data_IF_719925189812
#
_entry.id   IF_719925189812
#
_cell.length_a   1.000
_cell.length_b   1.000
_cell.length_c   1.000
_cell.angle_alpha   90.00
_cell.angle_beta   90.00
_cell.angle_gamma   90.00
#
_symmetry.space_group_name_H-M   'P 1'
#
loop_
_entity.id
_entity.type
_entity.pdbx_description
1 polymer ?
#
# COMPACT_ATOMS: atom_id res chain seq x y z
N UNK A 1 90.45 83.07 -3.50
CA UNK A 1 89.80 83.11 -2.04
C UNK A 1 88.86 81.29 -2.13
N UNK A 2 89.67 80.52 -1.38
CA UNK A 2 89.13 79.34 -0.87
C UNK A 2 88.33 78.45 -2.07
N UNK A 3 88.88 77.34 -2.39
CA UNK A 3 88.50 75.84 -1.52
C UNK A 3 87.01 74.94 -1.98
N UNK A 4 86.74 74.56 -2.39
CA UNK A 4 87.09 72.95 -3.30
C UNK A 4 86.18 72.13 -2.83
N UNK A 5 86.00 70.71 -2.96
CA UNK A 5 85.90 69.51 -3.06
C UNK A 5 84.24 69.79 -2.90
N UNK A 6 83.40 68.58 -4.02
CA UNK A 6 83.38 66.97 -4.50
C UNK A 6 83.25 66.09 -3.19
N UNK A 7 82.61 65.21 -3.59
CA UNK A 7 82.83 64.28 -3.46
C UNK A 7 81.71 63.03 -2.02
N UNK A 8 81.04 62.24 -2.75
CA UNK A 8 80.36 61.02 -1.81
C UNK A 8 78.94 60.76 -1.06
N UNK A 9 78.30 60.00 -1.50
CA UNK A 9 77.22 58.94 -1.06
C UNK A 9 77.88 58.31 0.03
N UNK A 10 77.13 58.31 1.44
CA UNK A 10 76.45 56.30 1.77
C UNK A 10 75.28 56.88 2.83
N UNK A 11 75.08 55.75 3.73
CA UNK A 11 74.29 55.04 3.68
C UNK A 11 73.16 55.02 4.74
N UNK A 12 71.75 54.16 4.39
CA UNK A 12 71.12 54.00 5.89
C UNK A 12 69.74 55.02 5.95
N UNK A 13 68.39 54.65 5.95
CA UNK A 13 68.19 53.69 7.12
C UNK A 13 66.78 52.76 6.64
N UNK A 14 67.29 51.11 6.53
CA UNK A 14 66.34 50.12 7.16
C UNK A 14 65.22 50.54 7.83
N UNK A 15 63.73 50.52 7.19
CA UNK A 15 62.67 49.67 8.34
C UNK A 15 61.33 49.03 7.15
N UNK A 16 61.63 47.70 7.33
CA UNK A 16 60.32 46.94 7.13
C UNK A 16 59.44 47.39 8.00
N UNK A 17 58.39 47.47 7.85
CA UNK A 17 56.82 47.84 8.38
C UNK A 17 56.05 47.09 7.43
N UNK A 18 55.74 46.10 8.00
CA UNK A 18 54.43 45.55 7.17
C UNK A 18 53.43 46.04 8.71
N UNK A 19 52.63 47.11 8.22
CA UNK A 19 51.16 46.97 8.98
C UNK A 19 50.24 47.05 8.52
N UNK A 20 49.45 45.98 9.03
CA UNK A 20 48.54 45.17 8.80
C UNK A 20 47.57 46.37 9.10
N UNK A 21 46.23 46.00 8.74
CA UNK A 21 44.74 46.34 9.09
C UNK A 21 43.79 47.91 8.49
N UNK A 22 42.41 47.57 8.01
CA UNK A 22 41.85 46.77 8.95
C UNK A 22 40.76 46.21 7.18
N UNK A 23 40.52 45.16 7.01
CA UNK A 23 39.93 44.86 6.70
C UNK A 23 38.44 44.82 7.14
N UNK A 24 38.05 45.72 6.62
CA UNK A 24 36.90 46.28 7.53
C UNK A 24 35.52 45.75 6.33
N UNK A 25 35.63 44.05 6.38
CA UNK A 25 34.16 43.94 6.14
C UNK A 25 33.77 43.29 7.82
N UNK A 26 32.67 44.73 7.91
CA UNK A 26 31.87 44.92 8.98
C UNK A 26 30.83 43.29 8.08
N UNK A 27 30.61 42.48 8.95
CA UNK A 27 30.27 42.27 10.82
C UNK A 27 28.87 42.05 10.74
N UNK A 28 27.88 42.49 10.09
CA UNK A 28 26.59 42.39 10.11
C UNK A 28 25.74 41.68 9.05
N UNK A 29 26.61 41.90 7.45
CA UNK A 29 26.06 40.96 6.39
C UNK A 29 26.47 39.53 6.55
N UNK A 30 27.68 39.01 6.97
CA UNK A 30 27.44 37.58 7.06
C UNK A 30 27.06 36.90 8.27
N UNK A 31 26.58 37.28 9.07
CA UNK A 31 26.08 36.14 9.91
C UNK A 31 24.44 36.41 9.61
N UNK A 32 23.66 36.68 8.56
CA UNK A 32 22.55 36.78 8.10
C UNK A 32 22.59 35.70 6.97
N UNK A 33 23.59 35.45 6.15
CA UNK A 33 23.90 34.70 5.11
C UNK A 33 24.29 33.30 6.04
N UNK A 34 25.29 33.37 7.29
CA UNK A 34 25.65 32.02 7.37
C UNK A 34 24.20 31.73 8.22
N UNK A 35 23.08 32.30 8.34
CA UNK A 35 21.84 32.03 8.87
C UNK A 35 21.25 31.08 8.45
N UNK A 36 21.37 31.83 6.98
CA UNK A 36 20.33 31.61 5.98
C UNK A 36 20.86 29.70 5.39
N UNK A 37 21.94 29.55 5.23
CA UNK A 37 23.24 28.70 4.73
C UNK A 37 22.72 27.44 5.82
N UNK A 38 22.36 27.89 7.40
CA UNK A 38 22.03 27.02 8.43
C UNK A 38 20.65 26.60 8.02
N UNK A 39 19.72 27.60 8.11
CA UNK A 39 18.16 27.37 7.91
C UNK A 39 18.05 26.60 6.31
N UNK A 40 18.74 26.97 5.35
CA UNK A 40 18.40 25.91 4.23
C UNK A 40 19.04 24.51 4.23
N UNK A 41 20.47 24.47 5.37
CA UNK A 41 20.92 23.22 5.55
C UNK A 41 20.36 22.41 6.07
N UNK A 42 19.43 23.04 7.01
CA UNK A 42 18.45 22.25 8.40
C UNK A 42 17.05 22.08 7.08
N UNK A 43 16.82 22.65 6.64
CA UNK A 43 15.70 22.39 5.23
C UNK A 43 16.07 21.56 4.48
N UNK A 44 16.99 20.93 4.27
CA UNK A 44 17.75 20.07 2.96
C UNK A 44 17.71 18.79 4.10
N UNK A 45 18.09 19.02 5.49
CA UNK A 45 18.21 17.53 6.17
C UNK A 45 16.61 17.02 6.27
N UNK A 46 15.79 18.01 6.84
CA UNK A 46 14.76 17.89 7.05
C UNK A 46 13.95 16.82 5.49
N UNK A 47 14.22 17.47 4.49
CA UNK A 47 13.56 17.12 2.79
C UNK A 47 13.90 15.51 3.20
N UNK A 48 15.91 15.47 3.05
CA UNK A 48 16.34 13.98 2.91
C UNK A 48 15.20 13.35 4.06
N UNK A 49 15.70 13.64 5.51
CA UNK A 49 14.42 12.79 6.46
C UNK A 49 13.47 12.28 6.11
N UNK A 50 12.89 13.22 5.27
CA UNK A 50 11.08 12.95 4.93
C UNK A 50 11.19 11.94 3.80
N UNK A 51 12.03 12.33 2.84
CA UNK A 51 12.29 11.54 1.43
C UNK A 51 12.75 9.80 2.06
N UNK A 52 13.75 9.82 2.72
CA UNK A 52 13.80 8.35 3.20
C UNK A 52 12.65 7.80 4.37
N UNK A 53 12.04 8.76 4.65
CA UNK A 53 10.79 8.31 5.79
C UNK A 53 9.63 7.91 4.95
N UNK A 54 9.72 8.90 3.24
CA UNK A 54 8.33 7.81 2.96
C UNK A 54 9.32 6.67 1.87
N UNK A 55 10.15 6.33 1.37
CA UNK A 55 10.76 5.25 0.58
C UNK A 55 11.04 4.15 1.72
N UNK A 56 10.89 4.40 3.30
CA UNK A 56 11.00 3.34 4.42
C UNK A 56 8.98 3.19 4.63
N UNK A 57 8.69 3.57 4.36
CA UNK A 57 7.08 3.50 4.39
C UNK A 57 6.82 2.64 3.07
N UNK A 58 6.86 3.27 2.40
CA UNK A 58 6.68 2.25 0.78
C UNK A 58 7.30 1.19 1.02
N UNK A 59 9.03 0.71 1.50
CA UNK A 59 8.74 -0.36 1.81
C UNK A 59 8.27 -1.35 2.49
N UNK A 60 7.83 -0.57 3.94
CA UNK A 60 7.67 -1.41 4.73
C UNK A 60 5.98 -2.00 4.44
N UNK A 61 5.35 -1.07 3.80
CA UNK A 61 3.87 -1.42 3.40
C UNK A 61 4.01 -2.49 2.13
N UNK A 62 4.92 -2.82 1.62
CA UNK A 62 5.32 -3.62 0.46
C UNK A 62 4.55 -3.24 -0.78
N UNK A 63 4.44 -1.29 -1.03
CA UNK A 63 4.47 -1.25 -2.32
C UNK A 63 5.13 -1.36 -2.96
N UNK A 64 4.40 -2.42 -4.59
CA UNK A 64 5.47 -2.63 -5.38
C UNK A 64 4.42 -1.59 -6.63
N UNK A 65 5.15 -1.18 -7.70
CA UNK A 65 4.35 -0.48 -8.72
C UNK A 65 3.41 -1.46 -9.55
N UNK A 66 3.17 -2.70 -8.74
CA UNK A 66 2.33 -4.07 -9.50
C UNK A 66 0.85 -3.72 -8.43
N UNK A 67 1.38 -3.62 -7.09
CA UNK A 67 -0.06 -3.38 -6.35
C UNK A 67 0.72 -3.00 -4.51
N UNK A 68 -0.17 -3.45 -3.38
CA UNK A 68 0.44 -3.58 -2.29
C UNK A 68 0.19 -5.16 -1.87
N UNK A 69 1.44 -5.42 -1.18
CA UNK A 69 0.85 -6.85 -0.12
C UNK A 69 0.07 -7.95 -1.32
N UNK A 70 -0.69 -8.57 -0.84
CA UNK A 70 -1.16 -9.62 -2.18
C UNK A 70 -1.86 -9.12 -2.88
N UNK A 71 -2.70 -7.38 -2.90
CA UNK A 71 -3.60 -6.95 -3.66
C UNK A 71 -2.43 -6.45 -5.22
N UNK A 72 -2.76 -6.96 -5.74
CA UNK A 72 -2.39 -6.68 -7.48
C UNK A 72 -3.41 -5.76 -7.93
N UNK A 73 -2.71 -4.93 -8.77
CA UNK A 73 -3.86 -3.77 -9.79
C UNK A 73 -3.10 -4.00 -11.17
N UNK A 74 -4.17 -5.11 -11.75
CA UNK A 74 -4.23 -5.55 -13.10
C UNK A 74 -4.85 -4.73 -14.15
N UNK A 75 -4.29 -4.64 -15.52
CA UNK A 75 -5.32 -4.27 -16.61
C UNK A 75 -7.03 -4.95 -16.25
N UNK A 76 -7.04 -5.80 -15.94
CA UNK A 76 -8.14 -6.45 -16.27
C UNK A 76 -9.17 -6.19 -14.70
N UNK A 77 -8.36 -6.18 -13.67
CA UNK A 77 -9.07 -5.82 -12.15
C UNK A 77 -8.19 -5.79 -11.12
N UNK A 78 -9.02 -5.82 -10.13
CA UNK A 78 -8.20 -6.34 -8.63
C UNK A 78 -7.50 -7.29 -8.45
N UNK A 79 -6.80 -8.40 -8.18
CA UNK A 79 -6.11 -9.41 -7.76
C UNK A 79 -5.69 -9.76 -6.08
N UNK A 80 -6.36 -10.27 -5.59
CA UNK A 80 -5.96 -10.45 -4.19
C UNK A 80 -5.61 -12.16 -4.23
N UNK A 81 -4.11 -12.33 -3.92
CA UNK A 81 -3.29 -13.38 -3.89
C UNK A 81 -2.70 -13.39 -2.61
N UNK A 82 -3.47 -14.48 -1.78
CA UNK A 82 -2.91 -15.17 -0.69
C UNK A 82 -3.71 -15.23 0.69
N UNK A 83 -3.20 -14.99 2.02
CA UNK A 83 -4.55 -14.85 3.15
C UNK A 83 -4.55 -13.41 3.39
N UNK A 84 -6.07 -13.03 3.55
CA UNK A 84 -6.45 -11.38 3.16
C UNK A 84 -7.56 -11.47 4.33
N UNK A 85 -7.74 -10.53 5.14
CA UNK A 85 -9.23 -10.16 5.64
C UNK A 85 -9.35 -8.76 5.33
N UNK A 86 -11.25 -8.84 4.99
CA UNK A 86 -11.82 -7.79 4.61
C UNK A 86 -12.25 -6.99 5.97
N UNK A 87 -12.29 -5.53 6.26
CA UNK A 87 -12.62 -5.10 7.25
C UNK A 87 -14.41 -4.75 6.90
N UNK A 88 -14.88 -5.24 5.57
CA UNK A 88 -16.35 -4.55 5.44
C UNK A 88 -16.94 -5.50 4.56
N UNK A 89 -18.18 -5.81 4.38
CA UNK A 89 -18.60 -6.93 3.38
C UNK A 89 -18.47 -6.70 2.37
N UNK A 90 -17.93 -7.71 1.83
CA UNK A 90 -17.95 -7.54 -0.10
C UNK A 90 -19.11 -7.99 -1.04
N UNK A 91 -19.47 -6.90 -1.33
CA UNK A 91 -20.41 -7.35 -2.88
C UNK A 91 -20.10 -7.40 -4.25
N UNK A 92 -20.17 -8.73 -4.72
CA UNK A 92 -20.33 -9.28 -6.34
C UNK A 92 -21.46 -9.38 -6.84
N UNK A 93 -21.25 -9.27 -8.33
CA UNK A 93 -22.31 -10.02 -8.68
C UNK A 93 -22.56 -11.16 -9.18
N UNK A 94 -21.49 -11.74 -9.28
CA UNK A 94 -20.97 -13.42 -9.50
C UNK A 94 -19.54 -13.67 -8.63
N UNK A 95 -19.50 -14.66 -8.09
CA UNK A 95 -18.39 -15.48 -7.39
C UNK A 95 -18.96 -16.99 -8.15
N UNK A 96 -17.27 -17.19 -8.68
CA UNK A 96 -16.88 -18.33 -9.09
C UNK A 96 -15.87 -18.75 -9.20
N UNK A 97 -15.73 -20.04 -8.84
CA UNK A 97 -13.91 -20.62 -8.83
C UNK A 97 -13.43 -20.73 -10.09
N UNK A 98 -11.56 -20.65 -9.80
CA UNK A 98 -11.27 -20.53 -11.19
C UNK A 98 -10.71 -22.04 -11.69
N UNK A 99 -10.95 -21.84 -12.91
CA UNK A 99 -10.87 -23.33 -13.82
C UNK A 99 -10.36 -23.97 -13.26
N UNK A 100 -10.58 -24.98 -13.33
CA UNK A 100 -10.47 -26.54 -12.54
C UNK A 100 -9.90 -26.72 -11.25
N UNK A 101 -10.84 -25.62 -10.15
CA UNK A 101 -10.85 -25.16 -9.25
C UNK A 101 -12.24 -25.76 -8.49
N UNK A 102 -12.33 -25.93 -7.03
CA UNK A 102 -13.57 -25.79 -6.17
C UNK A 102 -14.18 -24.45 -6.01
N UNK A 103 -14.90 -23.87 -5.66
CA UNK A 103 -15.21 -22.71 -4.86
C UNK A 103 -15.28 -22.97 -3.03
N UNK A 104 -14.52 -22.62 -2.38
CA UNK A 104 -14.31 -23.26 -1.11
C UNK A 104 -14.89 -22.25 0.41
N UNK A 105 -16.07 -22.32 0.80
CA UNK A 105 -16.49 -21.68 1.86
C UNK A 105 -16.42 -22.54 3.25
N UNK A 106 -15.40 -22.00 3.91
CA UNK A 106 -14.96 -22.50 5.06
C UNK A 106 -15.01 -21.62 6.84
N UNK A 107 -15.71 -22.32 7.49
CA UNK A 107 -16.39 -21.39 8.67
C UNK A 107 -16.33 -22.15 10.20
N UNK A 108 -15.63 -21.72 10.92
CA UNK A 108 -15.79 -22.34 12.20
C UNK A 108 -16.96 -22.30 12.99
N UNK A 109 -18.01 -21.81 12.58
CA UNK A 109 -19.47 -21.37 12.44
C UNK A 109 -20.50 -21.44 11.24
N UNK A 110 -21.80 -21.40 11.43
CA UNK A 110 -22.59 -21.79 10.76
C UNK A 110 -22.39 -20.78 9.37
N UNK A 111 -22.50 -21.58 8.46
CA UNK A 111 -22.47 -20.46 6.73
C UNK A 111 -23.97 -20.56 6.19
N UNK A 112 -24.37 -19.38 6.32
CA UNK A 112 -25.77 -18.92 5.46
C UNK A 112 -25.51 -18.19 4.67
N UNK A 113 -26.84 -18.76 3.58
CA UNK A 113 -26.58 -18.70 2.19
C UNK A 113 -28.20 -17.82 1.55
N UNK A 114 -28.00 -16.94 1.82
CA UNK A 114 -29.92 -15.88 1.75
C UNK A 114 -30.50 -15.53 0.25
N UNK A 115 -31.20 -16.38 -0.30
CA UNK A 115 -31.78 -15.12 -1.40
C UNK A 115 -32.71 -14.51 -1.36
N UNK A 116 -32.44 -13.13 -2.02
CA UNK A 116 -32.95 -12.53 -1.39
C UNK A 116 -34.05 -11.62 -2.79
N UNK A 117 -35.45 -10.95 -2.48
CA UNK A 117 -35.96 -10.30 -3.77
C UNK A 117 -35.86 -8.89 -4.22
N UNK A 118 -36.23 -7.86 -4.77
CA UNK A 118 -35.89 -6.81 -4.95
C UNK A 118 -35.96 -5.77 -3.67
N UNK A 119 -37.33 -6.23 -3.38
CA UNK A 119 -37.10 -4.91 -1.86
C UNK A 119 -36.31 -5.69 -1.05
N UNK A 120 -35.15 -6.63 -0.76
CA UNK A 120 -34.05 -6.98 -0.07
C UNK A 120 -34.69 -8.43 1.13
N UNK A 121 -35.78 -8.57 1.09
CA UNK A 121 -36.30 -9.64 1.50
C UNK A 121 -36.06 -10.65 1.56
N UNK A 122 -36.01 -12.04 2.40
CA UNK A 122 -35.11 -13.20 2.74
C UNK A 122 -36.80 -13.96 1.68
N UNK A 123 -36.12 -14.74 0.31
CA UNK A 123 -36.83 -15.12 0.00
C UNK A 123 -36.42 -17.23 0.40
N UNK A 124 -35.77 -17.26 0.59
CA UNK A 124 -35.20 -18.64 0.76
C UNK A 124 -33.80 -18.53 1.64
N UNK A 125 -33.54 -19.34 2.56
CA UNK A 125 -32.28 -19.48 3.17
C UNK A 125 -31.60 -21.13 3.19
N UNK A 126 -30.14 -21.08 2.86
CA UNK A 126 -29.96 -22.10 3.24
C UNK A 126 -28.75 -22.23 4.36
N UNK A 127 -28.76 -22.98 5.46
CA UNK A 127 -27.87 -22.73 6.51
C UNK A 127 -27.39 -24.08 6.63
N UNK A 128 -25.79 -24.10 6.67
CA UNK A 128 -24.73 -24.83 6.94
C UNK A 128 -24.55 -24.73 8.51
N UNK A 129 -24.93 -25.72 9.33
CA UNK A 129 -24.44 -25.91 10.79
C UNK A 129 -23.53 -26.90 10.99
N UNK A 130 -22.78 -27.38 11.98
CA UNK A 130 -22.10 -28.28 12.60
C UNK A 130 -22.54 -29.85 12.18
N UNK A 131 -24.06 -29.89 12.99
CA UNK A 131 -24.41 -31.53 12.77
C UNK A 131 -25.48 -31.39 11.86
N UNK A 132 -25.85 -30.24 11.00
CA UNK A 132 -26.67 -30.47 9.60
C UNK A 132 -27.28 -29.33 8.84
N UNK A 133 -27.10 -29.77 7.36
CA UNK A 133 -27.94 -28.92 6.49
C UNK A 133 -29.11 -28.63 6.58
N UNK A 134 -29.49 -26.77 6.63
CA UNK A 134 -31.28 -26.81 6.50
C UNK A 134 -31.40 -25.68 5.23
N UNK A 135 -32.68 -26.58 4.65
CA UNK A 135 -32.43 -25.30 3.49
C UNK A 135 -34.50 -24.88 3.94
N UNK A 136 -34.45 -23.77 3.75
CA UNK A 136 -35.78 -23.09 3.89
C UNK A 136 -36.30 -21.73 2.77
N UNK A 137 -37.45 -22.48 1.87
CA UNK A 137 -37.57 -21.81 0.61
C UNK A 137 -38.41 -23.29 -0.10
N UNK A 138 -38.95 -22.44 -1.30
CA UNK A 138 -40.06 -23.67 -2.06
C UNK A 138 -39.24 -24.74 -2.88
N UNK A 139 -38.19 -24.44 -3.17
CA UNK A 139 -37.65 -25.76 -4.11
C UNK A 139 -36.14 -25.21 -3.43
N UNK A 140 -35.31 -26.52 -3.23
CA UNK A 140 -33.76 -26.70 -3.06
C UNK A 140 -33.10 -27.47 -4.49
N UNK A 141 -32.43 -27.35 -5.47
CA UNK A 141 -32.32 -27.90 -6.27
C UNK A 141 -30.61 -27.97 -6.73
N UNK A 142 -30.06 -29.17 -6.80
CA UNK A 142 -28.52 -28.91 -7.31
C UNK A 142 -28.51 -30.02 -8.54
N UNK A 143 -27.59 -29.06 -9.04
CA UNK A 143 -27.66 -29.35 -10.78
C UNK A 143 -25.89 -29.81 -11.04
N UNK A 144 -25.94 -30.32 -11.91
CA UNK A 144 -24.66 -30.98 -12.70
C UNK A 144 -23.78 -29.89 -13.70
N UNK A 145 -22.44 -30.10 -13.97
CA UNK A 145 -22.35 -28.84 -14.59
C UNK A 145 -22.87 -28.68 -15.98
N UNK A 146 -23.76 -29.82 -17.04
CA UNK A 146 -24.51 -29.69 -18.02
C UNK A 146 -25.86 -28.98 -17.47
N UNK A 147 -25.72 -28.72 -16.02
CA UNK A 147 -27.49 -28.07 -15.91
C UNK A 147 -28.96 -29.34 -15.42
N UNK A 148 -28.20 -30.62 -15.82
CA UNK A 148 -28.86 -31.94 -15.25
C UNK A 148 -29.51 -31.83 -13.47
N UNK A 149 -30.31 -32.30 -13.29
CA UNK A 149 -30.67 -31.73 -11.68
C UNK A 149 -30.05 -33.09 -11.19
N UNK A 150 -29.38 -33.12 -9.80
CA UNK A 150 -28.85 -34.23 -9.28
C UNK A 150 -29.34 -34.53 -7.84
N UNK A 151 -30.07 -33.18 -7.33
CA UNK A 151 -31.12 -33.50 -5.94
C UNK A 151 -32.09 -32.69 -6.37
N UNK A 152 -33.53 -32.71 -6.22
CA UNK A 152 -34.28 -31.73 -5.72
C UNK A 152 -35.06 -31.67 -4.80
N UNK A 153 -35.67 -31.12 -3.93
CA UNK A 153 -36.05 -31.34 -3.08
C UNK A 153 -37.54 -29.92 -3.47
N UNK A 154 -38.99 -30.05 -3.31
CA UNK A 154 -40.18 -29.10 -2.92
C UNK A 154 -40.82 -29.80 -2.26
N UNK A 155 -42.09 -29.16 -1.63
CA UNK A 155 -43.47 -29.54 -0.73
C UNK A 155 -43.79 -30.84 -1.09
N UNK A 156 -43.59 -30.95 -2.02
CA UNK A 156 -44.43 -32.76 -1.95
C UNK A 156 -43.32 -33.68 -2.29
N UNK A 157 -42.35 -33.21 -3.42
CA UNK A 157 -41.28 -34.79 -3.08
C UNK A 157 -40.14 -34.53 -3.51
N UNK A 158 -39.36 -35.29 -3.70
CA UNK A 158 -38.09 -35.73 -3.05
C UNK A 158 -36.87 -36.35 -4.17
N UNK A 159 -36.56 -35.54 -5.01
CA UNK A 159 -35.96 -36.47 -6.22
C UNK A 159 -34.33 -36.60 -6.50
N UNK A 160 -33.98 -37.96 -6.76
CA UNK A 160 -32.48 -38.11 -6.17
C UNK A 160 -32.38 -38.45 -7.95
N UNK A 161 -31.08 -37.76 -8.80
CA UNK A 161 -30.96 -37.86 -10.20
C UNK A 161 -30.68 -39.01 -10.12
N UNK A 162 -29.98 -39.51 -11.09
CA UNK A 162 -29.75 -40.94 -11.87
C UNK A 162 -27.84 -40.52 -11.84
N UNK A 163 -27.40 -39.42 -12.04
CA UNK A 163 -25.60 -38.97 -12.08
C UNK A 163 -25.24 -38.82 -10.73
N UNK A 164 -23.71 -38.99 -10.51
CA UNK A 164 -23.13 -39.30 -9.24
C UNK A 164 -23.31 -37.58 -8.62
N UNK A 165 -24.27 -38.07 -7.46
CA UNK A 165 -24.07 -37.10 -6.50
C UNK A 165 -23.42 -37.36 -5.58
N UNK A 166 -22.00 -37.21 -5.03
CA UNK A 166 -21.17 -37.10 -4.13
C UNK A 166 -21.34 -36.49 -2.46
N UNK A 167 -21.78 -36.51 -1.76
CA UNK A 167 -22.01 -36.32 -0.17
C UNK A 167 -21.36 -36.75 0.46
N UNK A 168 -20.04 -35.67 0.68
CA UNK A 168 -18.61 -36.11 2.21
C UNK A 168 -19.11 -35.59 3.10
N UNK A 169 -19.31 -36.39 4.66
CA UNK A 169 -19.23 -35.42 6.02
C UNK A 169 -17.76 -35.74 6.15
#
# INVERSE_FOLDING_TARGET
MVREQYTTTPPGTSLERPKNEYVYKIGIYGWRKRCLYLFVLLLLIILVVNFSLTIWILKVMWFSPTGMGHLRVTKEGLRLEGESEFLFPLYAKEIHSRVDSSLLLQSTHNVTVNARNSNGEVTGRLNVGPKMVEFHGQQFQINSKDGKPLFTVDENEVVIGTDKLRVTG
#
